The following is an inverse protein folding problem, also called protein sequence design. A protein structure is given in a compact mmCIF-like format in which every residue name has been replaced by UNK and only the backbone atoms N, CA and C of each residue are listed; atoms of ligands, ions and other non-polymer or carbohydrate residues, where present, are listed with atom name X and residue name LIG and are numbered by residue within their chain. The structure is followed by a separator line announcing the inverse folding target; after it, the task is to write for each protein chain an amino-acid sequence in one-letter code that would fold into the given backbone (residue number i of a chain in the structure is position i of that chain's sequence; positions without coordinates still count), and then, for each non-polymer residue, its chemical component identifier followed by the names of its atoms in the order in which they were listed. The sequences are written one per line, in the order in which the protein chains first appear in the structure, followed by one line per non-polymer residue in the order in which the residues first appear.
data_IF_565355537936
#
_entry.id   IF_565355537936
#
_cell.length_a   1.000
_cell.length_b   1.000
_cell.length_c   1.000
_cell.angle_alpha   90.00
_cell.angle_beta   90.00
_cell.angle_gamma   90.00
#
_symmetry.space_group_name_H-M   'P 1'
#
loop_
_entity.id
_entity.type
_entity.pdbx_description
1 polymer ?
#
# COMPACT_ATOMS: atom_id res chain seq x y z
N UNK A 1 -22.90 10.54 4.85
CA UNK A 1 -21.38 11.63 5.01
C UNK A 1 -22.22 13.09 4.44
N UNK A 2 -21.93 14.31 5.65
CA UNK A 2 -22.50 15.36 5.10
C UNK A 2 -22.43 16.44 3.84
N UNK A 3 -21.19 15.86 3.46
CA UNK A 3 -20.86 15.91 2.32
C UNK A 3 -21.89 15.35 1.04
N UNK A 4 -22.34 13.74 1.45
CA UNK A 4 -23.44 13.47 0.24
C UNK A 4 -24.57 14.20 0.43
N UNK A 5 -25.46 14.19 1.64
CA UNK A 5 -26.17 15.02 1.73
C UNK A 5 -26.16 16.48 0.71
N UNK A 6 -25.37 17.23 1.23
CA UNK A 6 -25.05 18.45 0.83
C UNK A 6 -24.84 18.33 -0.75
N UNK A 7 -24.12 17.45 -1.76
CA UNK A 7 -23.94 17.06 -3.09
C UNK A 7 -25.35 16.90 -3.50
N UNK A 8 -26.76 16.08 -2.93
CA UNK A 8 -27.70 15.63 -3.09
C UNK A 8 -29.02 16.69 -3.10
N UNK A 9 -28.24 17.66 -2.25
CA UNK A 9 -29.37 18.96 -2.11
C UNK A 9 -29.11 19.83 -3.07
N UNK A 10 -27.79 20.31 -3.29
CA UNK A 10 -27.43 21.06 -4.49
C UNK A 10 -27.46 20.39 -5.71
N UNK A 11 -27.65 19.13 -6.38
CA UNK A 11 -27.52 18.44 -7.86
C UNK A 11 -28.89 18.47 -7.90
N UNK A 12 -29.99 17.97 -6.41
CA UNK A 12 -31.67 18.48 -7.02
C UNK A 12 -32.13 19.36 -7.07
N UNK A 13 -31.84 20.59 -6.25
CA UNK A 13 -32.10 21.69 -6.51
C UNK A 13 -31.67 22.18 -8.19
N UNK A 14 -30.60 21.84 -8.33
CA UNK A 14 -30.04 22.64 -10.01
C UNK A 14 -30.96 22.04 -10.95
N UNK A 15 -31.33 20.16 -11.00
CA UNK A 15 -31.72 19.50 -11.57
C UNK A 15 -33.25 19.68 -12.31
N UNK A 16 -34.05 19.81 -11.05
CA UNK A 16 -35.41 20.64 -10.66
C UNK A 16 -35.65 21.77 -11.49
N UNK A 17 -34.73 22.84 -11.82
CA UNK A 17 -34.59 24.06 -12.17
C UNK A 17 -34.08 24.32 -13.64
N UNK A 18 -33.10 23.46 -14.33
CA UNK A 18 -32.23 23.51 -15.45
C UNK A 18 -32.17 21.78 -15.87
N UNK A 19 -32.70 21.26 -15.34
CA UNK A 19 -32.94 19.77 -16.15
C UNK A 19 -31.25 19.07 -15.92
N UNK A 20 -31.07 17.80 -16.79
CA UNK A 20 -29.74 17.52 -16.25
C UNK A 20 -28.43 18.45 -16.81
N UNK A 21 -27.36 18.28 -16.31
CA UNK A 21 -26.43 18.82 -16.55
C UNK A 21 -25.96 18.56 -18.00
N UNK A 22 -25.83 16.98 -18.26
CA UNK A 22 -25.84 16.54 -19.56
C UNK A 22 -26.66 16.94 -20.70
N UNK A 23 -27.61 17.95 -20.45
CA UNK A 23 -28.49 18.26 -21.60
C UNK A 23 -27.61 19.03 -22.72
N UNK A 24 -28.38 19.35 -23.99
CA UNK A 24 -27.95 19.80 -24.73
C UNK A 24 -27.88 21.22 -24.19
N UNK A 25 -28.58 22.18 -23.43
CA UNK A 25 -29.12 23.36 -23.23
C UNK A 25 -27.81 23.85 -22.04
N UNK A 26 -27.51 22.79 -21.10
CA UNK A 26 -26.57 22.96 -20.10
C UNK A 26 -25.56 22.83 -20.83
N UNK A 27 -25.07 21.92 -21.49
CA UNK A 27 -23.66 21.97 -22.37
C UNK A 27 -23.28 22.78 -23.32
N UNK A 28 -24.33 23.74 -23.81
CA UNK A 28 -23.94 24.97 -24.80
C UNK A 28 -23.61 26.01 -23.53
N UNK A 29 -24.16 26.18 -22.55
CA UNK A 29 -24.01 26.72 -20.89
C UNK A 29 -22.39 27.18 -20.80
N UNK A 30 -22.17 25.81 -20.76
CA UNK A 30 -20.71 25.61 -20.13
C UNK A 30 -19.67 25.17 -21.29
N UNK A 31 -20.17 25.47 -21.88
CA UNK A 31 -19.29 25.45 -23.29
C UNK A 31 -17.59 25.74 -23.00
N UNK A 32 -17.40 26.95 -22.24
CA UNK A 32 -15.73 27.40 -21.58
C UNK A 32 -15.53 26.49 -20.77
N UNK A 33 -16.40 26.15 -20.39
CA UNK A 33 -16.01 26.13 -18.81
C UNK A 33 -14.70 24.92 -18.91
N UNK A 34 -13.75 24.59 -17.99
CA UNK A 34 -12.58 23.69 -17.65
C UNK A 34 -13.63 22.75 -17.11
N UNK A 35 -14.08 22.54 -16.25
CA UNK A 35 -14.46 21.96 -14.96
C UNK A 35 -16.36 21.28 -15.70
N UNK A 36 -16.64 21.38 -16.80
CA UNK A 36 -17.63 20.83 -17.07
C UNK A 36 -17.28 19.04 -17.01
N UNK A 37 -16.69 18.92 -17.76
CA UNK A 37 -16.24 17.32 -17.61
C UNK A 37 -16.49 16.70 -16.55
N UNK A 38 -16.04 17.36 -15.42
CA UNK A 38 -16.45 16.72 -13.94
C UNK A 38 -17.78 16.67 -13.58
N UNK A 39 -18.10 17.69 -13.90
CA UNK A 39 -20.04 17.81 -13.76
C UNK A 39 -20.68 16.68 -14.37
N UNK A 40 -20.34 16.67 -15.72
CA UNK A 40 -20.65 15.43 -16.10
C UNK A 40 -20.60 14.10 -15.11
N UNK A 41 -19.47 14.14 -14.72
CA UNK A 41 -19.39 12.98 -14.27
C UNK A 41 -20.28 12.44 -12.66
N UNK A 42 -21.05 13.62 -12.48
CA UNK A 42 -22.27 13.06 -11.72
C UNK A 42 -23.16 12.29 -12.31
N UNK A 43 -23.74 12.11 -13.33
CA UNK A 43 -24.61 11.96 -14.25
C UNK A 43 -24.36 10.33 -15.03
N UNK A 44 -24.99 9.49 -15.41
CA UNK A 44 -24.74 8.75 -15.80
C UNK A 44 -26.01 8.44 -17.45
N UNK A 45 -25.93 8.52 -18.25
CA UNK A 45 -26.47 8.76 -19.48
C UNK A 45 -26.66 6.97 -20.17
N UNK A 46 -27.62 6.46 -20.14
CA UNK A 46 -27.64 5.30 -20.84
C UNK A 46 -28.07 5.38 -22.66
N UNK A 47 -27.61 4.18 -23.09
CA UNK A 47 -28.03 3.95 -24.54
C UNK A 47 -29.53 4.91 -25.10
N UNK A 48 -30.52 4.52 -24.63
CA UNK A 48 -31.61 5.65 -24.71
C UNK A 48 -31.77 7.19 -24.37
N UNK A 49 -30.50 7.71 -24.03
CA UNK A 49 -30.63 8.83 -23.30
C UNK A 49 -31.04 9.02 -21.90
N UNK A 50 -31.82 8.20 -21.29
CA UNK A 50 -31.88 8.29 -19.68
C UNK A 50 -30.58 8.90 -19.04
N UNK A 51 -31.10 9.86 -18.14
CA UNK A 51 -29.72 10.31 -17.35
C UNK A 51 -29.83 10.19 -15.47
N UNK A 52 -29.48 9.18 -14.89
CA UNK A 52 -29.38 9.11 -14.25
C UNK A 52 -28.12 9.63 -12.92
N UNK A 53 -28.45 9.60 -11.42
CA UNK A 53 -26.94 10.08 -10.53
C UNK A 53 -26.47 9.08 -10.79
N UNK A 54 -25.14 9.38 -10.97
CA UNK A 54 -23.96 8.54 -10.63
C UNK A 54 -24.17 7.87 -9.20
N UNK A 55 -22.97 7.07 -9.22
CA UNK A 55 -22.74 6.63 -7.60
C UNK A 55 -22.70 7.18 -6.32
N UNK A 56 -21.93 7.58 -6.64
CA UNK A 56 -21.59 8.96 -5.83
C UNK A 56 -22.23 9.52 -4.90
N UNK A 57 -23.39 9.64 -5.11
CA UNK A 57 -24.64 9.75 -5.02
C UNK A 57 -25.18 9.25 -3.64
N UNK A 58 -25.21 7.85 -3.70
CA UNK A 58 -25.72 6.68 -3.05
C UNK A 58 -24.45 6.33 -1.99
N UNK A 59 -23.69 5.68 -2.41
CA UNK A 59 -22.14 5.08 -2.22
C UNK A 59 -20.65 6.21 -1.60
N UNK A 60 -19.93 5.74 -0.96
CA UNK A 60 -18.93 5.91 -1.35
C UNK A 60 -18.15 5.67 -1.90
N UNK A 61 -17.65 6.43 -3.04
CA UNK A 61 -16.76 6.27 -4.28
C UNK A 61 -15.65 5.49 -3.81
N UNK A 62 -14.69 6.02 -2.75
CA UNK A 62 -13.34 5.71 -2.86
C UNK A 62 -13.36 5.09 -1.72
N UNK A 63 -13.50 3.47 -2.09
CA UNK A 63 -13.31 2.50 -0.62
C UNK A 63 -11.65 3.17 -0.16
N UNK A 64 -11.94 3.42 1.54
CA UNK A 64 -10.64 3.59 2.17
C UNK A 64 -9.27 2.87 1.92
N UNK A 65 -8.96 2.81 1.31
CA UNK A 65 -7.30 1.55 1.05
C UNK A 65 -7.34 0.85 2.45
N UNK A 66 -7.85 -0.38 2.35
CA UNK A 66 -7.99 -1.31 3.53
C UNK A 66 -6.54 -1.51 3.19
N UNK A 67 -5.76 -0.85 4.75
CA UNK A 67 -4.32 -0.84 4.80
C UNK A 67 -4.30 -2.78 5.94
N UNK A 68 -3.47 -2.98 5.47
CA UNK A 68 -3.06 -4.47 5.56
C UNK A 68 -2.91 -4.76 7.04
N UNK A 69 -3.38 -5.40 8.11
CA UNK A 69 -3.50 -5.12 9.69
C UNK A 69 -1.97 -6.34 10.20
N UNK A 70 -2.57 -6.90 9.30
CA UNK A 70 -1.71 -8.33 9.53
C UNK A 70 -1.71 -9.56 8.65
N UNK A 71 -0.26 -10.20 7.95
CA UNK A 71 -0.46 -12.02 7.53
C UNK A 71 0.27 -12.48 8.71
N UNK A 72 -0.09 -13.40 7.75
CA UNK A 72 0.29 -15.01 8.32
C UNK A 72 2.06 -15.83 8.04
N UNK A 73 2.33 -15.59 7.00
CA UNK A 73 3.58 -15.46 6.26
C UNK A 73 4.31 -14.55 6.04
N UNK A 74 5.73 -14.64 5.66
CA UNK A 74 6.66 -13.59 5.33
C UNK A 74 6.76 -13.26 3.60
N UNK A 75 6.00 -14.26 3.11
CA UNK A 75 6.13 -14.19 1.64
C UNK A 75 4.91 -13.33 1.23
N UNK A 76 3.47 -13.33 2.31
CA UNK A 76 2.34 -12.47 1.82
C UNK A 76 3.06 -10.70 2.67
N UNK A 77 3.55 -11.08 3.46
CA UNK A 77 4.60 -9.77 3.85
C UNK A 77 5.31 -8.66 2.83
N UNK A 78 6.18 -10.18 2.17
CA UNK A 78 6.88 -9.48 0.96
C UNK A 78 6.13 -8.57 -0.24
N UNK A 79 4.88 -9.78 -0.51
CA UNK A 79 4.39 -9.27 -1.82
C UNK A 79 3.48 -7.58 -1.33
N UNK A 80 2.77 -7.69 0.03
CA UNK A 80 2.11 -6.68 0.16
C UNK A 80 3.42 -5.41 0.21
N UNK A 81 4.41 -5.55 0.48
CA UNK A 81 5.46 -4.62 0.60
C UNK A 81 5.66 -3.85 -0.65
N UNK A 82 5.99 -5.05 -1.71
CA UNK A 82 6.78 -5.02 -3.36
C UNK A 82 4.89 -4.01 -4.13
N UNK A 83 3.82 -4.40 -3.79
CA UNK A 83 2.43 -4.03 -4.12
C UNK A 83 2.27 -2.42 -3.61
N UNK A 84 2.76 -2.23 -2.39
CA UNK A 84 2.86 -0.73 -1.44
C UNK A 84 3.64 0.01 -1.55
N UNK A 85 4.80 -0.47 -1.89
CA UNK A 85 6.09 0.75 -2.22
C UNK A 85 6.92 0.27 -3.40
N UNK A 86 6.33 -0.77 -3.73
CA UNK A 86 7.49 -0.97 -5.39
C UNK A 86 9.13 -1.22 -5.18
N UNK A 87 9.04 -1.80 -4.13
CA UNK A 87 10.50 -2.04 -3.38
C UNK A 87 10.14 -3.74 -2.17
N UNK A 88 11.50 -3.88 -1.76
CA UNK A 88 10.94 -4.73 -0.16
C UNK A 88 11.70 -4.14 0.83
N UNK A 89 10.55 -3.64 1.81
CA UNK A 89 10.23 -2.87 2.78
C UNK A 89 10.38 -3.85 4.31
N UNK A 90 11.83 -3.90 5.16
CA UNK A 90 11.70 -5.01 5.98
C UNK A 90 10.97 -4.29 7.38
N UNK A 91 11.26 -2.96 7.03
CA UNK A 91 10.28 -2.40 8.50
C UNK A 91 8.82 -2.82 8.47
N UNK A 92 8.57 -2.30 7.42
CA UNK A 92 7.06 -2.65 6.66
C UNK A 92 6.29 -3.74 6.76
N UNK A 93 7.50 -4.71 6.65
CA UNK A 93 6.90 -6.49 6.43
C UNK A 93 6.98 -6.54 8.23
N UNK A 94 7.85 -6.48 8.75
CA UNK A 94 8.03 -6.38 10.26
C UNK A 94 6.75 -5.93 11.47
N UNK A 95 6.28 -4.42 10.90
CA UNK A 95 4.90 -4.11 11.24
C UNK A 95 3.43 -5.11 10.69
N UNK A 96 3.68 -6.05 10.20
CA UNK A 96 2.25 -6.63 9.73
C UNK A 96 2.60 -7.91 9.97
N UNK A 97 3.74 -8.91 9.63
CA UNK A 97 3.82 -9.98 10.17
C UNK A 97 4.98 -10.36 11.60
N UNK A 98 4.92 -11.44 12.21
CA UNK A 98 5.44 -11.63 13.24
C UNK A 98 6.23 -12.97 13.21
N UNK A 99 7.63 -12.97 12.75
CA UNK A 99 8.26 -14.00 12.74
C UNK A 99 8.37 -14.77 13.90
N UNK A 100 8.27 -16.46 13.78
CA UNK A 100 8.67 -16.87 15.14
C UNK A 100 9.98 -16.72 15.37
N UNK A 101 10.37 -16.20 16.64
CA UNK A 101 12.40 -15.86 17.67
C UNK A 101 11.87 -16.90 18.45
N UNK A 102 11.38 -18.16 18.85
CA UNK A 102 10.76 -18.62 20.39
C UNK A 102 12.47 -19.56 20.29
N UNK A 103 13.06 -20.19 19.49
CA UNK A 103 13.76 -20.67 19.78
C UNK A 103 15.00 -19.85 20.02
N UNK A 104 15.31 -18.68 19.16
CA UNK A 104 16.46 -17.79 19.53
C UNK A 104 16.66 -17.22 20.30
N UNK A 105 15.42 -16.64 21.36
CA UNK A 105 15.24 -16.02 22.15
C UNK A 105 15.79 -17.03 23.52
N UNK A 106 15.38 -18.46 23.29
CA UNK A 106 15.53 -19.39 24.58
C UNK A 106 17.26 -19.80 24.37
N UNK A 107 17.75 -20.08 23.29
CA UNK A 107 19.28 -20.10 23.01
C UNK A 107 20.64 -18.45 23.51
N UNK A 108 19.49 -17.48 23.37
CA UNK A 108 20.35 -16.25 24.02
C UNK A 108 19.84 -16.13 25.82
N UNK A 109 19.03 -16.77 26.04
CA UNK A 109 18.19 -16.94 27.32
C UNK A 109 19.44 -17.54 28.46
N UNK A 110 19.73 -18.89 27.73
CA UNK A 110 20.58 -20.32 28.10
C UNK A 110 21.84 -19.87 28.40
N UNK A 111 22.28 -18.80 27.45
CA UNK A 111 23.58 -18.61 27.21
C UNK A 111 23.95 -17.20 28.29
N UNK A 112 23.03 -16.66 28.99
CA UNK A 112 22.80 -15.62 29.86
C UNK A 112 22.92 -16.14 31.26
N UNK A 113 23.64 -16.36 31.88
CA UNK A 113 23.65 -17.03 33.21
C UNK A 113 22.83 -16.13 34.34
N UNK A 114 22.60 -14.60 33.81
CA UNK A 114 21.80 -14.14 34.89
C UNK A 114 20.05 -13.58 34.44
N UNK A 115 19.60 -14.22 35.11
CA UNK A 115 18.22 -14.61 34.75
C UNK A 115 17.32 -13.35 35.29
N UNK A 116 17.61 -11.79 35.09
CA UNK A 116 17.73 -10.62 35.86
C UNK A 116 17.31 -9.64 34.48
N UNK A 117 18.22 -10.07 33.64
CA UNK A 117 18.40 -8.58 32.69
C UNK A 117 17.27 -8.92 31.58
N UNK A 118 16.54 -8.01 31.20
CA UNK A 118 15.97 -7.68 29.91
C UNK A 118 16.52 -7.49 29.13
N UNK A 119 16.21 -8.51 27.43
CA UNK A 119 17.05 -9.04 26.50
C UNK A 119 16.95 -7.00 25.84
N UNK A 120 18.00 -6.38 25.36
CA UNK A 120 17.77 -5.29 24.82
C UNK A 120 16.90 -5.02 23.57
N UNK A 121 15.72 -3.94 23.58
CA UNK A 121 14.71 -3.97 21.96
C UNK A 121 15.54 -4.46 21.54
N UNK A 122 16.80 -3.64 20.74
CA UNK A 122 17.43 -3.12 19.99
C UNK A 122 17.63 -5.23 19.32
N UNK A 123 17.75 -5.99 20.28
CA UNK A 123 18.72 -7.42 19.92
C UNK A 123 17.16 -7.95 19.73
N UNK A 124 16.13 -8.16 19.93
CA UNK A 124 14.89 -8.70 19.45
C UNK A 124 14.37 -8.03 17.88
N UNK A 125 14.55 -6.48 17.51
CA UNK A 125 14.29 -6.32 16.36
C UNK A 125 15.30 -7.12 15.52
N UNK A 126 16.70 -7.10 15.62
CA UNK A 126 17.35 -8.10 15.25
C UNK A 126 17.63 -9.19 14.93
N UNK A 127 16.72 -10.06 15.82
CA UNK A 127 16.21 -11.76 15.56
C UNK A 127 15.07 -11.05 14.51
N UNK A 128 14.37 -10.87 14.81
CA UNK A 128 12.70 -10.50 14.20
C UNK A 128 13.64 -10.33 12.74
N UNK A 129 14.12 -9.56 12.59
CA UNK A 129 15.28 -9.20 11.00
C UNK A 129 15.76 -10.50 10.17
N UNK A 130 16.28 -11.22 11.16
CA UNK A 130 16.95 -12.42 10.85
C UNK A 130 15.98 -13.74 10.51
N UNK A 131 15.28 -14.01 11.15
CA UNK A 131 14.19 -14.22 11.13
C UNK A 131 13.23 -14.47 9.79
N UNK A 132 13.14 -13.40 9.27
CA UNK A 132 12.07 -12.72 8.39
C UNK A 132 13.39 -12.79 7.39
N UNK A 133 14.27 -12.49 7.13
CA UNK A 133 15.06 -13.04 5.85
C UNK A 133 15.83 -14.18 5.47
N UNK A 134 15.41 -14.90 6.63
CA UNK A 134 15.90 -16.28 6.75
C UNK A 134 14.71 -17.01 5.81
N UNK A 135 13.72 -16.69 6.50
CA UNK A 135 12.61 -16.69 5.62
C UNK A 135 12.21 -16.90 4.46
N UNK A 136 12.65 -15.42 3.98
CA UNK A 136 12.71 -14.88 2.44
C UNK A 136 14.34 -15.68 1.52
N UNK A 137 14.39 -16.68 2.67
CA UNK A 137 15.80 -17.02 1.61
C UNK A 137 15.52 -17.20 0.16
N UNK A 138 16.43 -17.37 -0.76
CA UNK A 138 16.17 -17.27 -2.41
C UNK A 138 14.76 -16.68 -2.78
N UNK A 139 14.34 -15.85 -2.37
CA UNK A 139 13.20 -14.87 -2.27
C UNK A 139 13.83 -13.37 -2.34
N UNK A 140 14.69 -12.98 -1.62
CA UNK A 140 15.20 -11.80 -1.68
C UNK A 140 16.71 -11.88 -1.59
N UNK A 141 17.78 -11.23 -2.11
CA UNK A 141 18.92 -11.05 -1.96
C UNK A 141 19.25 -9.12 -1.39
N UNK A 142 20.43 -9.38 -0.62
CA UNK A 142 20.98 -7.89 -0.06
C UNK A 142 21.79 -7.41 -1.58
N UNK A 143 21.32 -6.10 -2.03
CA UNK A 143 22.26 -5.47 -3.25
C UNK A 143 23.60 -4.76 -2.31
N UNK A 144 24.82 -5.21 -2.68
CA UNK A 144 25.56 -4.15 -2.03
C UNK A 144 25.74 -3.05 -2.49
N UNK A 145 25.25 -2.65 -3.76
CA UNK A 145 25.66 -1.10 -3.60
C UNK A 145 24.57 -0.59 -3.39
N UNK A 146 23.41 -0.70 -2.49
CA UNK A 146 22.35 -0.10 -1.96
C UNK A 146 22.53 -0.22 -0.48
N UNK A 147 23.41 -1.46 -0.20
CA UNK A 147 23.33 -1.80 1.20
C UNK A 147 23.48 -0.60 2.23
N UNK A 148 23.77 0.05 3.38
CA UNK A 148 24.25 0.43 4.03
C UNK A 148 24.31 -0.01 5.65
N UNK A 149 25.46 0.11 6.07
CA UNK A 149 26.22 -0.66 7.25
C UNK A 149 25.00 0.58 8.72
N UNK A 150 24.90 1.50 8.54
CA UNK A 150 24.26 2.17 9.42
C UNK A 150 22.48 1.76 9.53
N UNK A 151 22.04 1.25 8.12
CA UNK A 151 20.75 1.10 8.20
C UNK A 151 20.72 -0.24 7.74
N UNK A 152 20.36 -1.24 8.76
CA UNK A 152 20.15 -2.97 8.19
C UNK A 152 19.19 -3.62 7.39
N UNK A 153 18.09 -2.41 6.83
CA UNK A 153 16.67 -2.42 6.49
C UNK A 153 17.22 -2.40 5.06
N UNK A 154 17.93 -1.24 4.49
CA UNK A 154 18.16 -1.10 3.36
C UNK A 154 18.83 -1.66 2.56
N UNK A 155 18.69 -1.71 1.03
CA UNK A 155 19.12 -2.58 0.16
C UNK A 155 18.87 -4.07 0.04
N UNK A 156 17.82 -4.80 0.43
CA UNK A 156 17.21 -5.68 0.24
C UNK A 156 16.06 -5.05 -1.28
N UNK A 157 16.64 -6.33 -2.42
CA UNK A 157 15.74 -6.82 -3.63
C UNK A 157 14.79 -8.02 -3.46
N UNK A 158 14.37 -7.92 -4.25
CA UNK A 158 13.41 -9.58 -4.79
C UNK A 158 14.54 -10.11 -5.36
N UNK A 159 14.27 -11.06 -6.19
CA UNK A 159 15.22 -11.96 -6.76
C UNK A 159 15.34 -11.89 -8.37
N UNK A 160 13.95 -11.40 -8.68
CA UNK A 160 13.87 -10.81 -9.93
C UNK A 160 14.53 -8.96 -10.32
N UNK A 161 14.23 -8.20 -9.39
CA UNK A 161 15.38 -7.46 -9.16
C UNK A 161 16.53 -7.47 -9.27
N UNK A 162 17.01 -8.24 -8.34
CA UNK A 162 18.51 -8.71 -7.81
C UNK A 162 19.23 -8.97 -9.19
N UNK A 163 18.51 -9.77 -9.63
CA UNK A 163 19.22 -10.66 -11.23
C UNK A 163 18.53 -9.73 -12.65
N UNK A 164 18.40 -8.40 -12.27
CA UNK A 164 17.74 -7.81 -13.57
C UNK A 164 19.55 -6.34 -13.30
N UNK A 165 19.98 -6.58 -14.15
CA UNK A 165 20.83 -5.66 -14.96
C UNK A 165 22.42 -6.46 -15.04
N UNK A 166 23.46 -5.78 -14.97
CA UNK A 166 24.58 -6.60 -14.64
C UNK A 166 25.03 -7.56 -13.37
N UNK A 167 24.72 -8.60 -13.43
CA UNK A 167 24.62 -9.49 -12.30
C UNK A 167 25.57 -10.27 -12.08
N UNK A 168 26.53 -9.99 -12.87
CA UNK A 168 28.19 -10.71 -12.66
C UNK A 168 28.89 -9.50 -12.11
N UNK A 169 29.07 -8.67 -12.00
CA UNK A 169 29.02 -7.07 -11.16
C UNK A 169 28.76 -7.47 -9.68
N UNK A 170 27.56 -7.39 -9.45
CA UNK A 170 26.75 -7.58 -8.21
C UNK A 170 27.33 -9.51 -7.49
N UNK A 171 27.33 -10.34 -7.98
CA UNK A 171 28.32 -11.36 -7.56
C UNK A 171 29.36 -11.39 -7.33
N UNK A 172 30.05 -10.61 -8.02
CA UNK A 172 31.36 -10.47 -7.79
C UNK A 172 32.19 -9.71 -6.29
N UNK A 173 30.74 -9.16 -5.61
CA UNK A 173 31.07 -8.28 -4.53
C UNK A 173 30.45 -9.19 -3.02
N UNK A 174 29.36 -9.79 -3.74
CA UNK A 174 28.77 -10.84 -2.56
C UNK A 174 29.36 -11.89 -2.18
#
# INVERSE_FOLDING_TARGET
SDKQRLLNEKYDSFAKQYGAITSKANRAAFRDDSDYPLLCSLEEVNEDGQVKKADMFYKQTIKAKTVIERVETAVEALNVSVNEFGYVNLAYMLSIYEPDITDELEKLKNRSNDSSEQIPVETIAQLKRTALTKELEGLIFLNPDRYNENNPDIGWETADEYLSGNVRDKLRVA
#
